data_IF_731193786461
#
_entry.id   IF_731193786461
#
_cell.length_a   1.000
_cell.length_b   1.000
_cell.length_c   1.000
_cell.angle_alpha   90.00
_cell.angle_beta   90.00
_cell.angle_gamma   90.00
#
_symmetry.space_group_name_H-M   'P 1'
#
loop_
_entity.id
_entity.type
_entity.pdbx_description
1 polymer ?
#
# COMPACT_ATOMS: atom_id res chain seq x y z
N UNK A 1 -19.31 24.84 -4.33
CA UNK A 1 -18.68 24.11 -5.18
C UNK A 1 -16.97 24.20 -5.08
N UNK A 2 -16.85 23.08 -4.37
CA UNK A 2 -15.41 22.63 -3.66
C UNK A 2 -14.59 22.42 -5.00
N UNK A 3 -13.58 23.14 -5.25
CA UNK A 3 -12.77 23.14 -6.01
C UNK A 3 -11.83 21.88 -5.38
N UNK A 4 -12.26 20.99 -6.14
CA UNK A 4 -11.01 19.75 -6.26
C UNK A 4 -9.61 19.95 -6.30
N UNK A 5 -8.93 20.60 -5.54
CA UNK A 5 -7.12 20.57 -6.13
C UNK A 5 -6.89 19.25 -6.51
N UNK A 6 -6.75 19.03 -7.74
CA UNK A 6 -5.98 18.15 -8.14
C UNK A 6 -4.61 18.36 -8.30
N UNK A 7 -4.25 18.07 -7.03
CA UNK A 7 -2.49 18.12 -6.09
C UNK A 7 -2.10 16.90 -7.45
N UNK A 8 -0.82 17.83 -7.75
CA UNK A 8 0.09 17.81 -9.04
C UNK A 8 0.62 16.79 -9.01
N UNK A 9 0.38 15.52 -9.39
CA UNK A 9 1.32 14.04 -9.01
C UNK A 9 2.66 14.76 -9.24
N UNK A 10 3.70 14.42 -8.14
CA UNK A 10 4.71 14.91 -8.67
C UNK A 10 5.47 13.54 -9.46
N UNK A 11 6.81 13.99 -10.41
CA UNK A 11 7.07 13.13 -11.02
C UNK A 11 8.24 12.00 -10.50
N UNK A 12 8.52 12.20 -8.69
CA UNK A 12 8.35 11.41 -8.00
C UNK A 12 7.43 10.07 -7.81
N UNK A 13 6.22 10.82 -7.59
CA UNK A 13 4.92 9.63 -7.01
C UNK A 13 4.76 8.99 -8.27
N UNK A 14 5.04 9.80 -9.90
CA UNK A 14 4.67 9.02 -11.17
C UNK A 14 5.58 7.53 -11.18
N UNK A 15 6.71 7.56 -10.71
CA UNK A 15 7.51 6.84 -11.04
C UNK A 15 7.58 5.81 -9.76
N UNK A 16 6.95 5.92 -8.61
CA UNK A 16 6.54 4.90 -7.37
C UNK A 16 5.81 4.23 -7.72
N UNK A 17 4.58 4.98 -8.52
CA UNK A 17 3.18 4.45 -8.83
C UNK A 17 3.52 3.45 -10.41
N UNK A 18 4.32 3.79 -11.38
CA UNK A 18 4.79 2.73 -12.47
C UNK A 18 5.61 1.90 -11.82
N UNK A 19 6.46 2.25 -11.02
CA UNK A 19 7.38 0.43 -11.09
C UNK A 19 6.61 -0.11 -9.92
N UNK A 20 5.41 0.13 -9.39
CA UNK A 20 4.63 -0.55 -7.87
C UNK A 20 3.70 -1.42 -9.40
N UNK A 21 3.45 -0.43 -9.85
CA UNK A 21 1.95 -1.25 -10.70
C UNK A 21 3.20 -2.23 -11.62
N UNK A 22 4.26 -2.07 -12.26
CA UNK A 22 4.61 -3.10 -12.96
C UNK A 22 5.11 -4.48 -12.11
N UNK A 23 5.40 -4.29 -10.74
CA UNK A 23 5.65 -5.36 -9.60
C UNK A 23 4.37 -6.44 -9.35
N UNK A 24 2.57 -5.56 -9.90
CA UNK A 24 1.58 -5.85 -9.10
C UNK A 24 1.50 -5.47 -7.84
N UNK A 25 2.08 -4.11 -7.41
CA UNK A 25 1.96 -3.74 -5.82
C UNK A 25 0.92 -2.68 -6.34
N UNK A 26 -0.56 -2.90 -5.43
CA UNK A 26 -1.19 -1.47 -5.39
C UNK A 26 -0.95 -0.53 -4.25
N UNK A 27 -0.87 0.84 -4.27
CA UNK A 27 -0.65 1.69 -3.34
C UNK A 27 -1.95 2.75 -2.98
N UNK A 28 -2.07 2.28 -1.62
CA UNK A 28 -3.32 3.39 -1.38
C UNK A 28 -2.39 4.58 -0.20
N UNK A 29 -3.11 5.38 -0.57
CA UNK A 29 -3.04 7.07 0.30
C UNK A 29 -4.23 6.98 1.58
N UNK A 30 -3.57 7.83 2.21
CA UNK A 30 -4.70 8.08 3.73
C UNK A 30 -3.90 9.43 4.22
N UNK A 31 -4.57 10.51 4.13
CA UNK A 31 -4.36 11.36 4.58
C UNK A 31 -4.47 11.35 6.19
N UNK A 32 -3.50 11.16 7.44
CA UNK A 32 -3.34 10.98 8.36
C UNK A 32 -3.39 12.79 8.94
N UNK A 33 -3.76 12.98 10.26
CA UNK A 33 -3.76 14.13 10.87
C UNK A 33 -2.18 14.73 10.88
N UNK A 34 -1.28 14.28 11.32
CA UNK A 34 0.02 15.09 11.74
C UNK A 34 1.35 14.57 10.69
N UNK A 35 0.83 14.23 9.46
CA UNK A 35 1.55 13.63 8.28
C UNK A 35 0.73 12.45 7.25
N UNK A 36 1.40 12.02 6.61
CA UNK A 36 1.38 11.12 5.60
C UNK A 36 1.42 9.97 5.86
N UNK A 37 0.40 9.37 4.97
CA UNK A 37 0.47 7.94 5.35
C UNK A 37 0.14 7.07 3.81
N UNK A 38 0.27 6.41 3.98
CA UNK A 38 -0.09 5.12 2.74
C UNK A 38 0.19 3.78 3.11
N UNK A 39 -0.01 2.85 2.53
CA UNK A 39 -0.41 1.36 2.41
C UNK A 39 0.16 0.71 1.19
N UNK A 40 0.90 -0.33 1.13
CA UNK A 40 1.19 -0.94 -0.07
C UNK A 40 0.42 -2.29 -0.10
N UNK A 41 0.22 -3.19 -0.99
CA UNK A 41 -0.14 -4.66 -0.98
C UNK A 41 0.37 -5.12 -2.28
N UNK A 42 0.03 -6.45 -2.75
CA UNK A 42 0.17 -7.02 -3.93
C UNK A 42 -1.22 -7.44 -4.44
N UNK A 43 -1.30 -6.85 -5.68
CA UNK A 43 -2.68 -7.23 -6.48
C UNK A 43 -2.90 -8.98 -6.43
N UNK A 44 -1.72 -9.49 -6.62
CA UNK A 44 -2.51 -11.13 -6.13
C UNK A 44 -2.40 -11.61 -4.71
N UNK A 45 -2.52 -10.93 -3.69
CA UNK A 45 -3.07 -10.99 -2.32
C UNK A 45 -4.72 -10.90 -2.21
N UNK A 46 -5.37 -9.07 -2.90
CA UNK A 46 -6.63 -9.21 -3.04
C UNK A 46 -7.18 -10.04 -4.37
N UNK A 47 -6.64 -10.98 -5.00
CA UNK A 47 -6.91 -11.67 -6.18
C UNK A 47 -7.28 -13.44 -5.21
N UNK A 48 -6.27 -13.56 -4.39
CA UNK A 48 -6.71 -14.56 -3.72
C UNK A 48 -7.62 -14.47 -2.50
N UNK A 49 -7.61 -13.05 -2.26
CA UNK A 49 -8.92 -12.94 -1.25
C UNK A 49 -10.21 -12.74 -2.04
N UNK A 50 -10.10 -11.87 -3.14
CA UNK A 50 -11.61 -12.31 -3.97
C UNK A 50 -11.98 -13.59 -4.39
N UNK A 51 -11.47 -14.30 -4.86
CA UNK A 51 -11.42 -16.07 -4.80
C UNK A 51 -11.87 -16.44 -3.30
N UNK A 52 -11.53 -16.39 -2.61
CA UNK A 52 -12.00 -16.84 -1.17
C UNK A 52 -13.13 -16.44 -0.65
N UNK A 53 -13.58 -15.35 -0.91
CA UNK A 53 -14.63 -14.53 -0.19
C UNK A 53 -15.75 -14.31 -1.13
N UNK A 54 -15.63 -14.86 -2.77
CA UNK A 54 -16.24 -15.19 -3.68
C UNK A 54 -17.18 -13.49 -3.95
N UNK A 55 -16.37 -12.75 -3.77
CA UNK A 55 -16.40 -10.94 -3.78
C UNK A 55 -15.32 -10.32 -4.10
N UNK A 56 -15.88 -9.82 -5.03
CA UNK A 56 -14.93 -8.20 -5.56
C UNK A 56 -14.48 -7.28 -4.89
N UNK A 57 -13.33 -7.09 -4.51
CA UNK A 57 -12.73 -6.04 -3.50
C UNK A 57 -11.96 -4.87 -4.39
N UNK A 58 -13.00 -3.62 -4.06
CA UNK A 58 -12.92 -2.36 -4.41
C UNK A 58 -11.70 -1.97 -3.54
N UNK A 59 -10.92 -1.97 -3.93
CA UNK A 59 -8.97 -1.64 -3.26
C UNK A 59 -9.16 0.10 -2.96
N UNK A 60 -10.00 0.93 -3.78
CA UNK A 60 -10.22 2.35 -3.66
C UNK A 60 -11.10 2.12 -2.41
N UNK A 61 -11.86 1.19 -1.86
CA UNK A 61 -12.66 1.71 -0.60
C UNK A 61 -12.24 0.88 0.41
N UNK A 62 -11.22 0.24 0.51
CA UNK A 62 -10.48 0.01 1.74
C UNK A 62 -10.53 0.57 2.52
N UNK A 63 -10.88 0.95 3.90
CA UNK A 63 -10.63 1.69 4.50
C UNK A 63 -9.36 1.26 5.67
N UNK A 64 -8.34 1.75 6.27
CA UNK A 64 -6.98 1.79 7.20
C UNK A 64 -6.95 0.46 8.05
N UNK A 65 -8.24 0.25 8.29
CA UNK A 65 -8.42 -1.19 9.46
C UNK A 65 -7.96 -2.59 8.62
N UNK A 66 -9.15 -2.51 7.47
CA UNK A 66 -9.01 -3.20 6.07
C UNK A 66 -7.80 -3.90 5.66
N UNK A 67 -7.11 -2.57 5.55
CA UNK A 67 -5.57 -2.77 4.81
C UNK A 67 -4.19 -2.80 5.49
N UNK A 68 -4.49 -2.36 6.83
CA UNK A 68 -3.75 -3.45 7.71
C UNK A 68 -3.32 -4.39 7.86
N UNK A 69 -4.49 -5.32 7.31
CA UNK A 69 -4.05 -7.24 7.56
C UNK A 69 -3.61 -7.62 6.44
N UNK A 70 -3.79 -6.30 5.31
CA UNK A 70 -3.47 -7.39 3.99
C UNK A 70 -2.14 -6.41 3.17
N UNK A 71 -1.58 -5.24 3.90
CA UNK A 71 0.07 -4.29 3.48
C UNK A 71 0.12 -4.03 4.19
N UNK A 72 1.02 -3.89 3.53
CA UNK A 72 2.43 -3.12 4.18
C UNK A 72 2.08 -1.33 4.58
N UNK A 73 2.27 -0.65 5.96
CA UNK A 73 2.30 0.28 5.89
C UNK A 73 3.17 1.09 5.85
N UNK A 74 3.37 2.50 5.53
CA UNK A 74 4.25 3.11 5.14
C UNK A 74 3.55 4.78 5.79
N UNK A 75 4.96 5.29 6.91
CA UNK A 75 4.87 6.71 6.92
C UNK A 75 5.60 8.16 6.62
N UNK A 76 5.61 9.41 6.36
CA UNK A 76 6.33 10.27 5.83
C UNK A 76 6.09 11.25 6.35
N UNK A 77 7.03 12.22 6.07
CA UNK A 77 6.67 13.61 6.20
C UNK A 77 5.99 14.00 4.95
N UNK A 78 6.15 13.12 4.01
CA UNK A 78 5.45 14.36 2.48
C UNK A 78 5.26 12.81 2.32
N UNK A 79 4.07 13.10 0.98
CA UNK A 79 3.37 12.18 0.54
C UNK A 79 3.99 11.10 -0.21
N UNK A 80 5.33 11.44 -0.90
CA UNK A 80 6.54 10.68 -1.45
C UNK A 80 6.99 9.74 -0.79
N UNK A 81 7.43 10.51 0.71
CA UNK A 81 8.17 9.47 1.68
C UNK A 81 7.11 8.14 2.17
N UNK A 82 5.80 8.75 2.46
CA UNK A 82 4.30 7.92 3.10
C UNK A 82 4.98 6.45 1.69
N UNK A 83 4.19 6.63 0.48
CA UNK A 83 4.46 5.49 -0.72
C UNK A 83 5.75 5.19 -0.77
N UNK A 84 6.80 5.94 -0.78
CA UNK A 84 7.94 4.84 -1.02
C UNK A 84 8.61 4.12 0.28
N UNK A 85 7.64 4.81 1.61
CA UNK A 85 7.69 3.66 2.66
C UNK A 85 7.13 2.68 2.79
N UNK A 86 6.07 2.57 2.32
CA UNK A 86 5.22 1.46 2.27
C UNK A 86 5.56 0.67 1.18
N UNK A 87 5.82 0.90 0.15
CA UNK A 87 6.54 -0.32 -0.92
C UNK A 87 7.70 -0.83 -0.37
N UNK A 88 8.88 -0.06 0.11
CA UNK A 88 10.04 -0.72 1.39
C UNK A 88 9.62 -1.34 2.02
N UNK A 89 8.46 -1.54 2.95
CA UNK A 89 8.02 -2.22 4.01
C UNK A 89 7.43 -3.17 3.52
N UNK A 90 6.74 -3.31 2.24
CA UNK A 90 6.13 -4.51 1.78
C UNK A 90 7.27 -5.18 1.01
N UNK A 91 8.56 -4.71 0.67
CA UNK A 91 9.43 -5.60 -0.51
C UNK A 91 10.07 -6.13 0.85
N UNK A 92 10.30 -5.24 1.97
CA UNK A 92 10.94 -5.98 3.55
C UNK A 92 10.38 -7.54 4.10
N UNK A 93 8.62 -7.21 4.25
CA UNK A 93 8.06 -8.23 4.44
C UNK A 93 8.09 -9.63 4.25
N UNK A 94 8.57 -9.22 2.18
CA UNK A 94 8.61 -10.47 1.78
C UNK A 94 9.84 -11.27 1.89
N UNK A 95 11.22 -10.24 2.28
CA UNK A 95 11.95 -11.08 2.42
C UNK A 95 11.61 -11.97 3.90
N UNK A 96 12.15 -12.93 3.28
CA UNK A 96 11.13 -14.47 4.18
C UNK A 96 12.06 -14.39 5.65
N UNK A 97 10.44 -14.44 6.54
CA UNK A 97 10.66 -14.87 7.58
C UNK A 97 11.42 -16.52 7.64
N UNK A 98 12.33 -16.57 7.30
CA UNK A 98 13.17 -18.36 7.07
C UNK A 98 13.99 -17.95 8.44
N UNK A 99 13.97 -19.06 9.53
CA UNK A 99 14.31 -18.73 10.67
C UNK A 99 13.70 -18.59 11.74
N UNK A 100 12.26 -18.51 11.86
CA UNK A 100 11.63 -19.01 13.52
C UNK A 100 11.41 -20.15 13.23
N UNK A 101 12.27 -21.64 13.77
CA UNK A 101 12.32 -22.57 13.82
C UNK A 101 11.43 -22.55 15.45
N UNK A 102 10.35 -23.35 15.21
CA UNK A 102 9.65 -23.92 16.71
C UNK A 102 10.71 -23.97 17.49
N UNK A 103 11.02 -23.23 18.77
CA UNK A 103 11.79 -23.79 20.20
C UNK A 103 10.80 -24.92 20.85
N UNK A 104 11.24 -26.03 19.85
CA UNK A 104 10.68 -27.22 20.58
C UNK A 104 11.05 -27.53 22.13
#
# INVERSE_FOLDING_TARGET
MTKKTTAKVSKKLRKIYGDAKKEGIWIREYKGGTGYLAAAGYMKVIEAWEKKLSRKIDIEKLELGDVVAVAAPGTGKTREEACENAVTNLKKSEKPRRASKPRR
#
